data_IF_195500843922
#
_entry.id   IF_195500843922
#
_cell.length_a   1.000
_cell.length_b   1.000
_cell.length_c   1.000
_cell.angle_alpha   90.00
_cell.angle_beta   90.00
_cell.angle_gamma   90.00
#
_symmetry.space_group_name_H-M   'P 1'
#
loop_
_entity.id
_entity.type
_entity.pdbx_description
1 polymer ?
#
# COMPACT_ATOMS: atom_id res chain seq x y z
N UNK A 1 36.02 13.26 30.32
CA UNK A 1 34.61 12.17 31.04
C UNK A 1 33.92 11.76 29.89
N UNK A 2 34.17 10.73 29.69
CA UNK A 2 33.41 10.02 28.64
C UNK A 2 31.82 9.76 28.62
N UNK A 3 31.03 10.71 28.45
CA UNK A 3 29.56 10.17 28.92
C UNK A 3 29.25 8.79 27.98
N UNK A 4 29.64 7.76 28.78
CA UNK A 4 29.03 6.48 28.22
C UNK A 4 27.55 6.31 28.44
N UNK A 5 26.70 6.86 27.04
CA UNK A 5 25.29 6.63 26.95
C UNK A 5 24.96 5.17 27.17
N UNK A 6 25.05 4.27 28.10
CA UNK A 6 24.10 3.19 29.21
C UNK A 6 23.11 3.21 27.76
N UNK A 7 22.92 2.52 26.99
CA UNK A 7 22.05 1.83 26.43
C UNK A 7 21.48 0.82 26.93
N UNK A 8 20.17 0.90 28.15
CA UNK A 8 19.73 -0.05 28.73
C UNK A 8 19.05 -0.96 27.31
N UNK A 9 19.59 -1.78 27.06
CA UNK A 9 18.55 -2.90 26.26
C UNK A 9 17.78 -3.53 27.67
N UNK A 10 16.60 -2.96 27.34
CA UNK A 10 15.30 -3.96 27.86
C UNK A 10 15.35 -5.54 27.61
N UNK A 11 15.75 -5.95 28.55
CA UNK A 11 15.41 -7.66 28.48
C UNK A 11 13.82 -8.21 28.14
N UNK A 12 14.04 -8.67 26.85
CA UNK A 12 12.85 -9.29 26.26
C UNK A 12 12.37 -10.28 27.06
N UNK A 13 11.11 -10.12 27.12
CA UNK A 13 10.48 -11.74 27.31
C UNK A 13 10.27 -12.89 26.47
N UNK A 14 10.43 -12.24 25.14
CA UNK A 14 10.38 -12.96 23.82
C UNK A 14 11.44 -13.82 23.75
N UNK A 15 11.51 -14.85 23.39
CA UNK A 15 12.73 -15.56 22.87
C UNK A 15 12.49 -15.88 21.28
N UNK A 16 12.08 -15.95 20.52
CA UNK A 16 11.85 -15.95 18.95
C UNK A 16 10.49 -15.18 18.55
N UNK A 17 10.91 -14.28 17.61
CA UNK A 17 9.99 -13.30 16.90
C UNK A 17 9.99 -14.24 15.54
N UNK A 18 8.53 -13.48 14.37
CA UNK A 18 8.87 -13.68 13.15
C UNK A 18 8.18 -13.01 12.86
N UNK A 19 9.09 -11.73 11.49
CA UNK A 19 8.63 -10.64 10.66
C UNK A 19 7.59 -11.55 9.25
N UNK A 20 7.30 -10.71 8.53
CA UNK A 20 6.15 -11.34 7.56
C UNK A 20 6.13 -9.98 6.51
N UNK A 21 6.11 -10.46 5.58
CA UNK A 21 5.72 -9.11 4.39
C UNK A 21 5.05 -9.98 3.29
N UNK A 22 3.46 -8.82 3.46
CA UNK A 22 2.67 -9.22 2.50
C UNK A 22 1.99 -7.86 2.04
N UNK A 23 1.19 -8.43 0.89
CA UNK A 23 0.86 -7.66 -0.23
C UNK A 23 1.65 -7.52 -1.61
N UNK A 24 1.37 -6.05 -2.29
CA UNK A 24 2.57 -5.75 -2.95
C UNK A 24 3.45 -5.04 -2.77
N UNK A 25 4.58 -4.78 -3.64
CA UNK A 25 5.96 -4.57 -3.08
C UNK A 25 6.02 -3.14 -2.64
N UNK A 26 6.82 -2.55 -1.70
CA UNK A 26 7.03 -1.22 -1.70
C UNK A 26 8.79 -1.08 -1.57
N UNK A 27 8.86 0.09 -1.77
CA UNK A 27 10.03 1.01 -1.69
C UNK A 27 10.36 0.78 -0.06
N UNK A 28 11.44 0.50 0.41
CA UNK A 28 12.38 0.49 2.08
C UNK A 28 11.79 -0.52 2.76
N UNK A 29 11.29 -1.35 2.12
CA UNK A 29 11.00 -2.94 2.48
C UNK A 29 12.27 -3.06 3.04
N UNK A 30 13.11 -3.87 2.82
CA UNK A 30 14.52 -4.20 3.50
C UNK A 30 14.77 -3.07 4.42
N UNK A 31 14.66 -2.33 4.66
CA UNK A 31 14.88 -0.95 5.66
C UNK A 31 14.53 -1.31 6.70
N UNK A 32 12.95 -1.21 6.91
CA UNK A 32 12.17 -1.84 7.76
C UNK A 32 12.31 -3.06 8.40
N UNK A 33 12.33 -4.17 7.50
CA UNK A 33 12.43 -5.47 7.89
C UNK A 33 14.13 -5.74 9.10
N UNK A 34 15.05 -5.13 8.23
CA UNK A 34 16.62 -4.94 8.94
C UNK A 34 16.19 -4.41 10.47
N UNK A 35 15.57 -2.66 10.44
CA UNK A 35 15.40 -2.11 11.48
C UNK A 35 14.94 -2.67 13.23
N UNK A 36 13.72 -3.12 12.26
CA UNK A 36 12.41 -3.90 13.21
C UNK A 36 13.77 -5.30 13.66
N UNK A 37 13.89 -5.96 12.95
CA UNK A 37 14.75 -7.36 13.56
C UNK A 37 16.21 -6.72 14.04
N UNK A 38 16.97 -5.85 13.40
CA UNK A 38 18.11 -5.24 14.37
C UNK A 38 17.55 -5.06 16.11
N UNK A 39 16.88 -4.74 16.44
CA UNK A 39 16.26 -4.27 17.62
C UNK A 39 16.22 -4.98 18.60
N UNK A 40 15.76 -6.41 18.25
CA UNK A 40 15.26 -7.61 18.71
C UNK A 40 16.76 -8.39 19.27
N UNK A 41 17.07 -8.59 17.98
CA UNK A 41 18.43 -9.04 17.68
C UNK A 41 19.36 -8.77 18.79
N UNK A 42 19.45 -7.19 19.05
CA UNK A 42 19.95 -6.53 19.90
C UNK A 42 19.99 -6.72 21.57
N UNK A 43 18.64 -7.22 21.54
CA UNK A 43 18.14 -7.89 23.09
C UNK A 43 18.14 -9.03 22.82
N UNK A 44 19.17 -9.53 21.84
CA UNK A 44 19.15 -11.56 22.35
C UNK A 44 18.33 -12.27 21.77
N UNK A 45 17.10 -11.85 20.93
CA UNK A 45 16.13 -12.37 20.74
C UNK A 45 16.09 -12.65 19.03
N UNK A 46 15.86 -14.13 19.16
CA UNK A 46 16.05 -14.88 18.16
C UNK A 46 15.14 -13.83 17.00
N UNK A 47 15.20 -13.63 15.36
CA UNK A 47 14.48 -12.96 14.25
C UNK A 47 14.10 -14.46 13.72
N UNK A 48 13.16 -14.12 12.85
CA UNK A 48 12.94 -14.90 11.82
C UNK A 48 11.91 -14.61 10.45
N UNK A 49 12.67 -14.30 9.24
CA UNK A 49 12.13 -13.63 8.33
C UNK A 49 10.92 -15.17 7.38
N UNK A 50 9.83 -15.11 7.75
CA UNK A 50 8.34 -15.81 6.75
C UNK A 50 9.04 -15.63 5.58
N UNK A 51 9.09 -16.01 4.57
CA UNK A 51 9.15 -16.28 3.31
C UNK A 51 7.65 -16.10 2.77
N UNK A 52 7.74 -14.99 2.09
CA UNK A 52 6.33 -15.52 0.70
C UNK A 52 5.01 -15.03 1.96
N UNK A 53 4.65 -14.17 2.65
CA UNK A 53 4.22 -13.62 3.49
C UNK A 53 3.63 -14.68 4.20
N UNK A 54 2.27 -15.12 4.33
CA UNK A 54 0.90 -15.61 4.61
C UNK A 54 1.45 -17.27 3.97
N UNK A 55 2.00 -16.85 2.71
CA UNK A 55 1.50 -18.79 1.70
C UNK A 55 1.82 -19.37 2.52
N UNK A 56 3.05 -19.96 2.96
CA UNK A 56 3.49 -20.87 3.97
C UNK A 56 2.74 -21.22 4.72
N UNK A 57 2.24 -20.31 5.63
CA UNK A 57 1.48 -20.34 6.90
C UNK A 57 0.31 -20.76 6.65
N UNK A 58 -0.53 -20.27 5.83
CA UNK A 58 -1.95 -20.63 6.09
C UNK A 58 -2.58 -21.82 4.55
N UNK A 59 -1.54 -22.29 4.25
CA UNK A 59 -1.72 -24.09 3.93
C UNK A 59 -0.21 -24.81 4.72
N UNK A 60 -0.32 -24.47 5.60
CA UNK A 60 0.23 -25.23 6.88
C UNK A 60 0.04 -26.41 7.19
N UNK A 61 0.85 -27.89 6.81
CA UNK A 61 0.24 -29.33 7.45
C UNK A 61 1.52 -29.79 8.63
N UNK A 62 0.81 -29.81 9.13
CA UNK A 62 1.43 -30.48 10.84
C UNK A 62 2.53 -31.58 10.03
N UNK A 63 2.18 -32.43 9.41
CA UNK A 63 2.84 -34.01 8.52
C UNK A 63 4.29 -33.28 8.14
N UNK A 64 3.94 -31.69 7.67
CA UNK A 64 5.24 -31.41 6.64
C UNK A 64 5.60 -30.44 7.71
N UNK A 65 6.46 -30.06 8.22
CA UNK A 65 7.12 -28.93 9.15
C UNK A 65 7.82 -28.09 8.50
N UNK A 66 7.47 -26.78 8.45
CA UNK A 66 8.53 -25.47 7.68
C UNK A 66 9.99 -25.65 8.35
N UNK A 67 10.20 -25.48 7.13
CA UNK A 67 12.14 -25.81 7.15
C UNK A 67 12.70 -24.08 6.73
N UNK A 68 13.82 -24.15 7.67
CA UNK A 68 14.87 -22.48 7.45
C UNK A 68 15.23 -23.11 5.93
N UNK A 69 15.39 -21.95 5.46
CA UNK A 69 16.11 -21.72 4.31
C UNK A 69 14.68 -22.02 3.16
N UNK A 70 13.78 -22.69 3.21
CA UNK A 70 12.81 -22.78 2.32
C UNK A 70 11.69 -21.93 3.00
N UNK A 71 11.07 -22.46 4.10
CA UNK A 71 9.46 -21.12 4.42
C UNK A 71 10.63 -20.18 5.22
N UNK A 72 11.27 -20.14 6.02
CA UNK A 72 11.81 -18.56 7.06
C UNK A 72 13.35 -18.84 6.56
N UNK A 73 13.84 -17.91 6.92
CA UNK A 73 15.65 -17.55 7.31
C UNK A 73 15.31 -16.71 8.44
N UNK A 74 16.63 -17.14 9.24
CA UNK A 74 16.92 -16.43 10.29
C UNK A 74 17.45 -15.40 9.92
N UNK A 75 17.01 -14.15 10.29
CA UNK A 75 17.46 -12.56 10.87
C UNK A 75 19.03 -12.53 11.56
N UNK A 76 19.89 -12.71 11.37
CA UNK A 76 20.87 -12.25 12.31
C UNK A 76 21.95 -11.17 11.78
N UNK A 77 22.52 -10.92 12.60
CA UNK A 77 23.31 -9.22 12.73
C UNK A 77 23.93 -9.44 11.05
N UNK A 78 24.76 -10.71 10.94
CA UNK A 78 25.49 -10.62 9.45
C UNK A 78 25.06 -10.30 7.91
N UNK A 79 23.41 -10.87 8.25
CA UNK A 79 22.34 -10.72 6.91
C UNK A 79 22.09 -9.70 6.87
N UNK A 80 21.35 -8.99 8.52
CA UNK A 80 21.18 -7.82 8.09
C UNK A 80 21.78 -6.48 8.25
N UNK A 81 22.95 -6.87 8.12
CA UNK A 81 24.19 -5.65 7.83
C UNK A 81 24.33 -5.66 6.21
N UNK A 82 24.02 -5.91 5.28
CA UNK A 82 23.77 -5.91 4.14
C UNK A 82 22.59 -6.02 3.45
N UNK A 83 21.72 -6.04 4.09
CA UNK A 83 20.09 -6.12 3.94
C UNK A 83 19.42 -4.38 4.18
N UNK A 84 20.10 -3.37 5.38
CA UNK A 84 19.27 -2.45 5.57
C UNK A 84 19.50 -1.27 3.89
N UNK A 85 20.86 -1.14 3.65
CA UNK A 85 20.15 -0.37 2.07
C UNK A 85 20.30 -1.21 0.79
N UNK A 86 19.69 -2.67 1.33
CA UNK A 86 19.72 -3.25 -0.36
C UNK A 86 18.19 -3.13 -0.90
N UNK A 87 17.52 -3.24 -2.08
CA UNK A 87 16.60 -3.01 -2.49
C UNK A 87 15.92 -4.35 -2.78
N UNK A 88 14.68 -4.50 -3.07
CA UNK A 88 13.66 -5.29 -2.75
C UNK A 88 13.00 -5.82 -1.39
N UNK A 89 12.96 -6.81 -1.62
CA UNK A 89 12.31 -7.60 0.16
C UNK A 89 12.90 -8.83 -0.14
N UNK A 90 13.56 -8.94 1.23
CA UNK A 90 14.75 -10.17 1.13
C UNK A 90 13.82 -11.37 1.69
N UNK A 91 12.70 -11.37 2.19
CA UNK A 91 12.17 -12.55 2.88
C UNK A 91 10.92 -12.63 1.97
N UNK A 92 10.98 -12.16 0.46
CA UNK A 92 9.49 -12.32 -0.20
C UNK A 92 8.48 -11.45 0.33
N UNK A 93 7.28 -11.31 -1.26
CA UNK A 93 6.07 -11.40 -0.64
C UNK A 93 4.96 -11.58 -1.03
N UNK A 94 3.64 -12.07 -0.68
CA UNK A 94 2.50 -12.48 -1.01
C UNK A 94 1.36 -12.08 -1.03
N UNK A 95 0.41 -12.24 -1.85
CA UNK A 95 -0.93 -11.76 -1.43
C UNK A 95 -1.99 -12.35 -0.69
N UNK A 96 -1.42 -13.63 -0.75
CA UNK A 96 -2.37 -14.91 0.30
C UNK A 96 -2.66 -14.25 1.57
N UNK A 97 -4.23 -13.99 1.87
CA UNK A 97 -4.94 -13.49 2.96
C UNK A 97 -5.63 -14.47 3.72
N UNK A 98 -4.93 -15.09 4.98
CA UNK A 98 -5.79 -16.09 5.98
C UNK A 98 -7.13 -15.48 6.06
N UNK A 99 -6.98 -14.07 6.44
CA UNK A 99 -8.63 -13.78 6.88
C UNK A 99 -9.70 -13.24 5.96
N UNK A 100 -9.44 -13.93 4.38
CA UNK A 100 -9.94 -13.15 3.34
C UNK A 100 -11.31 -13.57 3.69
N UNK A 101 -12.06 -14.44 4.17
CA UNK A 101 -13.81 -14.78 4.19
C UNK A 101 -13.98 -14.76 5.85
N UNK A 102 -13.16 -13.77 6.65
CA UNK A 102 -13.79 -13.26 7.66
C UNK A 102 -13.93 -11.70 7.13
N UNK A 103 -15.37 -11.21 7.26
CA UNK A 103 -16.31 -10.11 6.69
C UNK A 103 -16.02 -9.16 7.99
N UNK A 104 -16.94 -10.22 8.81
CA UNK A 104 -17.71 -9.21 10.02
C UNK A 104 -17.40 -10.11 11.47
N UNK A 105 -17.23 -9.46 12.76
CA UNK A 105 -17.11 -10.33 13.97
C UNK A 105 -17.60 -11.60 14.07
N UNK A 106 -18.96 -11.67 13.36
CA UNK A 106 -19.96 -13.03 13.87
C UNK A 106 -19.02 -14.62 12.72
N UNK A 107 -18.50 -13.98 12.00
CA UNK A 107 -17.86 -15.17 11.07
C UNK A 107 -16.50 -15.62 11.92
N UNK A 108 -15.93 -14.56 12.99
CA UNK A 108 -15.05 -15.35 13.88
C UNK A 108 -15.58 -16.69 14.35
N UNK A 109 -16.69 -16.78 14.79
CA UNK A 109 -17.54 -18.13 15.16
C UNK A 109 -17.63 -19.37 14.12
N UNK A 110 -17.42 -19.13 12.81
CA UNK A 110 -17.16 -19.95 12.29
C UNK A 110 -15.96 -20.68 11.63
N UNK A 111 -15.84 -22.11 12.33
CA UNK A 111 -14.31 -22.84 12.29
C UNK A 111 -14.12 -23.20 10.94
N UNK A 112 -14.79 -23.33 9.86
CA UNK A 112 -14.41 -22.96 8.34
C UNK A 112 -13.59 -22.24 7.95
N UNK A 113 -14.17 -20.59 8.16
CA UNK A 113 -13.70 -19.32 7.41
C UNK A 113 -12.81 -19.42 8.68
N UNK A 114 -12.48 -19.41 9.79
CA UNK A 114 -11.24 -19.57 10.70
C UNK A 114 -10.10 -20.23 10.31
N UNK A 115 -10.39 -21.41 9.67
CA UNK A 115 -9.32 -22.41 9.50
C UNK A 115 -8.18 -21.72 8.72
N UNK A 116 -7.54 -21.38 7.55
CA UNK A 116 -6.45 -20.55 7.57
C UNK A 116 -5.91 -19.94 8.54
N UNK A 117 -6.60 -18.94 9.40
CA UNK A 117 -5.80 -18.22 10.67
C UNK A 117 -5.51 -19.00 11.28
N UNK A 118 -6.50 -20.23 11.57
CA UNK A 118 -5.78 -21.30 12.83
C UNK A 118 -4.16 -21.99 12.40
N UNK A 119 -4.26 -22.65 10.88
CA UNK A 119 -3.12 -22.85 10.45
C UNK A 119 -1.83 -22.25 11.05
N UNK A 120 -1.75 -20.78 10.15
CA UNK A 120 -0.85 -19.40 10.15
C UNK A 120 -0.62 -19.67 12.07
N UNK A 121 -1.86 -19.62 13.28
CA UNK A 121 -1.20 -20.00 14.48
C UNK A 121 -0.48 -21.10 14.71
N UNK A 122 -1.14 -22.26 14.15
CA UNK A 122 -0.42 -23.72 14.47
C UNK A 122 1.24 -23.47 13.88
N UNK A 123 1.26 -23.05 12.29
CA UNK A 123 2.40 -22.42 11.94
C UNK A 123 4.15 -22.04 12.80
N UNK A 124 3.57 -20.78 13.34
CA UNK A 124 4.20 -20.38 13.61
C UNK A 124 4.01 -20.66 15.05
N UNK A 125 3.76 -21.35 15.80
CA UNK A 125 3.85 -22.01 17.15
C UNK A 125 4.83 -23.17 17.17
N UNK A 126 4.67 -23.66 15.82
CA UNK A 126 5.86 -25.20 15.33
C UNK A 126 6.75 -24.87 15.64
N UNK A 127 7.15 -24.11 15.20
CA UNK A 127 8.95 -22.66 14.84
C UNK A 127 9.38 -22.36 16.06
N UNK A 128 8.33 -21.69 17.23
CA UNK A 128 8.46 -21.35 18.56
C UNK A 128 8.46 -19.93 18.55
N UNK A 129 7.66 -19.58 17.86
CA UNK A 129 7.40 -18.17 17.35
C UNK A 129 6.20 -17.34 18.78
N UNK A 130 6.69 -16.30 19.68
CA UNK A 130 6.19 -15.69 20.53
C UNK A 130 5.36 -14.96 20.37
N UNK A 131 5.72 -13.83 19.17
CA UNK A 131 5.39 -12.77 18.55
C UNK A 131 5.51 -12.47 17.38
N UNK A 132 4.57 -12.05 16.26
CA UNK A 132 4.25 -11.56 15.39
C UNK A 132 4.48 -10.03 14.71
N UNK A 133 5.42 -9.30 13.73
CA UNK A 133 5.50 -7.89 13.23
C UNK A 133 4.84 -8.64 11.50
N UNK A 134 3.25 -8.03 11.39
CA UNK A 134 3.66 -8.47 10.33
C UNK A 134 3.53 -6.43 9.50
N UNK A 135 3.85 -6.40 8.18
CA UNK A 135 4.35 -5.54 7.45
C UNK A 135 3.13 -6.02 6.14
N UNK A 136 2.95 -4.60 5.79
CA UNK A 136 2.19 -4.66 4.47
C UNK A 136 0.84 -3.43 4.38
N UNK A 137 -0.21 -3.39 3.87
CA UNK A 137 -0.98 -2.84 3.43
C UNK A 137 -2.16 -2.74 4.14
N UNK A 138 -2.96 -1.81 3.86
CA UNK A 138 -4.95 -2.12 5.05
C UNK A 138 -5.21 -3.54 4.76
N UNK A 139 -5.10 -4.57 4.02
CA UNK A 139 -5.71 -5.37 3.77
C UNK A 139 -4.41 -6.33 4.83
N UNK A 140 -3.75 -6.47 4.95
CA UNK A 140 -2.27 -7.10 5.56
C UNK A 140 -2.48 -6.74 7.21
N UNK A 141 -3.06 -5.27 7.62
CA UNK A 141 -3.53 -4.23 8.88
C UNK A 141 -4.88 -5.28 9.23
N UNK A 142 -5.84 -5.04 8.20
CA UNK A 142 -7.00 -6.01 8.72
C UNK A 142 -6.86 -7.52 8.98
N UNK A 143 -5.91 -8.17 8.55
CA UNK A 143 -5.60 -9.92 8.70
C UNK A 143 -5.10 -9.31 9.68
N UNK A 144 -3.99 -9.06 10.20
CA UNK A 144 -3.27 -8.99 11.60
C UNK A 144 -4.11 -8.57 12.72
N UNK A 145 -5.15 -7.67 12.53
CA UNK A 145 -6.64 -7.48 13.84
C UNK A 145 -7.55 -8.77 13.97
N UNK A 146 -8.08 -8.89 12.58
CA UNK A 146 -8.70 -10.41 12.55
C UNK A 146 -7.68 -11.31 13.67
N UNK A 147 -6.62 -11.51 12.95
CA UNK A 147 -5.70 -12.47 14.19
C UNK A 147 -5.37 -12.64 15.11
N UNK A 148 -5.24 -11.28 15.56
CA UNK A 148 -5.93 -11.26 17.40
C UNK A 148 -6.84 -11.41 17.94
N UNK A 149 -8.09 -10.90 17.09
CA UNK A 149 -9.89 -11.05 17.76
C UNK A 149 -9.88 -12.55 17.70
N UNK A 150 -9.44 -13.27 16.74
CA UNK A 150 -9.40 -14.71 16.55
C UNK A 150 -8.82 -15.56 17.70
N UNK A 151 -6.99 -14.67 18.04
CA UNK A 151 -6.56 -15.84 19.44
C UNK A 151 -7.37 -15.49 20.55
N UNK A 152 -7.87 -13.96 20.92
CA UNK A 152 -8.46 -13.70 21.92
C UNK A 152 -10.09 -14.36 22.18
N UNK A 153 -10.77 -14.46 20.92
CA UNK A 153 -12.23 -15.29 21.18
C UNK A 153 -12.00 -17.10 20.95
N UNK A 154 -11.47 -17.56 20.13
CA UNK A 154 -11.59 -19.08 19.34
C UNK A 154 -10.60 -19.47 20.27
N UNK A 155 -8.82 -19.01 21.11
CA UNK A 155 -7.74 -19.54 21.39
C UNK A 155 -7.55 -18.99 22.89
N UNK A 156 -8.04 -18.62 24.00
CA UNK A 156 -8.46 -17.74 25.05
C UNK A 156 -7.71 -18.93 26.42
N UNK A 157 -7.51 -20.28 25.49
CA UNK A 157 -6.99 -21.17 26.54
C UNK A 157 -5.43 -21.87 26.12
N UNK A 158 -4.75 -20.65 25.26
CA UNK A 158 -3.66 -20.68 24.54
C UNK A 158 -2.86 -19.77 25.14
N UNK A 159 -1.44 -19.38 24.86
CA UNK A 159 -0.50 -18.56 24.58
C UNK A 159 -1.06 -18.06 23.47
N UNK A 160 -1.66 -16.55 23.68
CA UNK A 160 -1.75 -15.21 22.63
C UNK A 160 -0.57 -14.48 22.36
N UNK A 161 -0.44 -14.65 21.00
CA UNK A 161 1.45 -14.56 20.39
C UNK A 161 0.70 -13.36 19.72
N UNK A 162 1.43 -11.74 20.46
CA UNK A 162 0.98 -10.56 20.56
C UNK A 162 1.30 -10.44 18.75
N UNK A 163 0.69 -9.36 18.17
CA UNK A 163 0.67 -8.99 16.72
C UNK A 163 1.27 -7.77 16.40
N UNK A 164 2.39 -7.02 16.03
CA UNK A 164 2.38 -5.45 15.89
C UNK A 164 2.28 -5.53 14.35
N UNK A 165 1.68 -4.29 13.48
CA UNK A 165 1.58 -4.11 12.43
C UNK A 165 2.59 -3.10 11.94
N UNK A 166 3.53 -2.97 10.77
CA UNK A 166 4.32 -1.92 10.09
C UNK A 166 3.25 -1.91 8.83
N UNK A 167 2.74 -0.47 8.47
CA UNK A 167 2.17 0.21 7.48
C UNK A 167 3.02 0.46 6.44
N UNK A 168 2.77 -0.50 5.49
CA UNK A 168 3.38 0.04 3.98
C UNK A 168 2.59 0.28 3.30
N UNK A 169 2.77 1.48 2.45
CA UNK A 169 2.54 1.86 1.15
C UNK A 169 3.27 3.29 0.98
N UNK A 170 2.99 3.50 -0.36
CA UNK A 170 3.55 4.63 -1.18
C UNK A 170 2.34 5.63 -1.23
N UNK A 171 1.22 5.38 -0.82
CA UNK A 171 0.00 6.47 -0.87
C UNK A 171 -0.14 7.01 0.24
N UNK A 172 0.53 7.14 1.67
CA UNK A 172 0.18 7.56 2.80
C UNK A 172 -1.01 7.85 2.94
N UNK A 173 -1.84 6.89 2.95
CA UNK A 173 -3.46 6.87 3.08
C UNK A 173 -3.89 6.44 4.55
N UNK A 174 -3.11 5.98 5.26
CA UNK A 174 -3.44 5.26 6.95
C UNK A 174 -3.31 6.46 7.58
N UNK A 175 -4.73 6.49 8.41
CA UNK A 175 -5.26 7.20 9.15
C UNK A 175 -4.74 6.87 10.64
N UNK A 176 -4.01 8.37 11.06
CA UNK A 176 -3.34 8.21 12.40
C UNK A 176 -2.32 8.00 12.81
N UNK A 177 -1.52 8.09 11.76
CA UNK A 177 0.37 7.90 11.29
C UNK A 177 0.69 9.28 10.72
N UNK A 178 1.54 9.71 10.77
CA UNK A 178 1.97 11.33 10.18
C UNK A 178 2.40 10.45 8.47
N UNK A 179 3.44 9.65 8.91
CA UNK A 179 3.94 8.75 7.38
C UNK A 179 3.94 7.20 7.34
N UNK A 180 3.45 6.47 6.44
CA UNK A 180 3.83 5.13 5.76
C UNK A 180 5.35 4.81 5.26
N UNK A 181 5.82 3.96 5.66
CA UNK A 181 7.31 3.54 4.88
C UNK A 181 6.57 3.30 3.54
N UNK A 182 7.80 3.92 2.95
CA UNK A 182 7.75 4.25 0.95
C UNK A 182 7.40 5.36 0.36
N UNK A 183 6.41 6.09 0.96
CA UNK A 183 6.15 7.45 0.88
C UNK A 183 6.81 8.41 0.27
N UNK A 184 8.15 8.51 0.98
CA UNK A 184 8.90 9.78 0.27
C UNK A 184 9.81 8.73 -0.29
N UNK A 185 10.51 7.54 -0.95
CA UNK A 185 11.33 7.33 -1.78
C UNK A 185 10.45 7.30 -2.59
N UNK A 186 9.32 6.97 -2.63
CA UNK A 186 8.07 7.50 -4.02
C UNK A 186 8.19 8.92 -4.03
N UNK A 187 7.92 9.68 -3.59
CA UNK A 187 8.01 11.04 -3.90
C UNK A 187 9.57 11.90 -4.19
N UNK A 188 10.80 10.95 -3.75
CA UNK A 188 11.53 11.65 -4.43
C UNK A 188 11.91 11.07 -5.77
N UNK A 189 11.62 9.79 -5.95
CA UNK A 189 11.43 9.12 -7.14
C UNK A 189 10.82 9.60 -8.02
N UNK A 190 9.67 10.36 -8.04
CA UNK A 190 8.77 11.06 -8.67
C UNK A 190 9.11 12.35 -8.93
N UNK A 191 9.68 13.23 -8.10
CA UNK A 191 9.97 14.42 -8.21
C UNK A 191 11.17 14.47 -9.29
N UNK A 192 12.06 13.40 -9.09
CA UNK A 192 13.11 13.27 -10.09
C UNK A 192 12.90 13.44 -11.83
N UNK A 193 11.85 12.62 -11.76
CA UNK A 193 10.98 12.61 -13.01
C UNK A 193 9.95 13.53 -13.83
N UNK A 194 9.75 14.13 -12.89
CA UNK A 194 8.68 15.01 -13.10
C UNK A 194 9.96 16.75 -13.61
N UNK A 195 10.66 17.24 -12.33
CA UNK A 195 11.75 17.75 -12.95
C UNK A 195 12.59 17.41 -14.65
N UNK A 196 12.42 15.78 -14.69
CA UNK A 196 13.66 15.45 -15.88
C UNK A 196 12.25 15.90 -16.85
N UNK A 197 11.01 15.43 -16.81
CA UNK A 197 10.10 16.18 -18.20
C UNK A 197 9.77 17.89 -17.89
N UNK A 198 10.08 18.09 -17.11
CA UNK A 198 9.76 19.79 -17.13
C UNK A 198 11.39 20.09 -18.06
N UNK A 199 12.60 19.75 -18.58
CA UNK A 199 13.36 19.88 -19.05
C UNK A 199 12.65 19.57 -20.51
N UNK A 200 12.23 18.38 -21.26
CA UNK A 200 11.82 17.71 -21.70
C UNK A 200 10.70 18.70 -22.26
N UNK A 201 9.42 18.88 -21.84
CA UNK A 201 8.27 19.71 -21.56
C UNK A 201 9.16 21.56 -22.27
N UNK A 202 10.01 22.00 -21.87
CA UNK A 202 10.68 23.26 -22.04
C UNK A 202 11.29 23.12 -23.64
N UNK A 203 11.84 21.89 -23.76
CA UNK A 203 12.74 22.11 -25.00
C UNK A 203 11.67 21.73 -26.49
N UNK A 204 11.00 21.11 -25.79
CA UNK A 204 9.37 20.50 -27.17
C UNK A 204 8.39 21.71 -27.41
N UNK A 205 8.55 22.71 -25.87
CA UNK A 205 7.28 23.72 -26.03
C UNK A 205 6.15 22.66 -25.81
N UNK A 206 6.04 22.14 -24.97
CA UNK A 206 4.69 21.02 -24.53
C UNK A 206 4.04 21.18 -23.14
N UNK A 207 3.16 20.79 -23.02
CA UNK A 207 2.31 20.28 -21.94
C UNK A 207 2.30 18.60 -21.60
N UNK A 208 2.72 18.34 -20.50
CA UNK A 208 2.73 16.91 -20.28
C UNK A 208 2.15 16.81 -18.98
N UNK A 209 1.00 15.65 -18.99
CA UNK A 209 0.18 15.48 -17.85
C UNK A 209 0.74 14.32 -17.22
N UNK A 210 1.12 14.10 -16.15
CA UNK A 210 1.50 13.16 -15.67
C UNK A 210 0.70 11.76 -14.70
N UNK A 211 0.06 11.13 -14.76
CA UNK A 211 -0.79 10.19 -13.27
C UNK A 211 0.55 9.62 -12.32
N UNK A 212 0.10 9.80 -11.34
CA UNK A 212 0.68 9.13 -10.26
C UNK A 212 -0.18 8.42 -9.53
N UNK A 213 0.42 7.61 -9.16
CA UNK A 213 -0.09 6.38 -8.01
C UNK A 213 -1.01 6.80 -6.91
N UNK A 214 -2.01 6.10 -6.34
CA UNK A 214 -2.43 7.06 -5.30
C UNK A 214 -4.19 7.37 -5.45
N UNK A 215 -4.74 6.01 -4.91
CA UNK A 215 -6.10 5.25 -5.21
C UNK A 215 -6.93 6.21 -4.47
N UNK A 216 -6.45 6.53 -3.25
CA UNK A 216 -7.92 6.85 -2.28
C UNK A 216 -7.70 8.10 -1.83
N UNK A 217 -6.03 8.98 -1.76
CA UNK A 217 -5.69 9.64 -1.68
C UNK A 217 -4.74 10.35 -1.99
N UNK A 218 -4.49 11.90 -2.72
CA UNK A 218 -3.71 12.49 -3.66
C UNK A 218 -2.55 12.95 -2.73
N UNK A 219 -1.72 12.41 -1.55
CA UNK A 219 -0.70 12.63 -0.86
C UNK A 219 0.37 12.76 -1.47
N UNK A 220 0.86 11.24 -2.20
CA UNK A 220 1.96 11.07 -3.46
C UNK A 220 1.81 12.10 -4.31
N UNK A 221 0.87 12.39 -5.30
CA UNK A 221 0.59 13.24 -6.34
C UNK A 221 1.14 14.51 -5.80
N UNK A 222 0.97 15.25 -4.62
CA UNK A 222 1.43 16.48 -3.93
C UNK A 222 2.36 16.29 -3.25
N UNK A 223 3.01 15.20 -3.11
CA UNK A 223 4.22 15.31 -2.68
C UNK A 223 5.20 15.54 -3.67
N UNK A 224 4.87 14.39 -4.72
CA UNK A 224 5.79 14.18 -5.97
C UNK A 224 6.00 16.15 -6.99
N UNK A 225 4.40 16.14 -6.66
CA UNK A 225 4.30 17.87 -7.43
C UNK A 225 4.80 18.74 -7.13
N UNK A 226 5.06 19.07 -5.62
CA UNK A 226 5.58 20.04 -4.90
C UNK A 226 7.14 19.53 -4.88
N UNK A 227 7.79 18.76 -4.75
CA UNK A 227 8.52 18.19 -4.70
C UNK A 227 9.57 18.29 -6.30
N UNK A 228 8.82 17.73 -7.41
CA UNK A 228 9.32 18.08 -8.36
C UNK A 228 8.93 19.36 -9.42
N UNK A 229 8.49 20.54 -8.63
CA UNK A 229 7.98 21.22 -9.04
C UNK A 229 6.98 21.72 -10.62
N UNK A 230 5.98 20.98 -10.35
CA UNK A 230 5.18 20.82 -10.88
C UNK A 230 4.37 22.00 -11.47
N UNK A 231 4.07 22.08 -12.55
CA UNK A 231 3.17 23.65 -13.04
C UNK A 231 1.40 23.06 -12.46
N UNK A 232 1.29 22.10 -12.31
CA UNK A 232 -0.30 22.06 -11.19
C UNK A 232 -0.50 20.48 -10.86
N UNK A 233 -1.16 20.33 -9.69
CA UNK A 233 -1.42 19.17 -9.49
C UNK A 233 -2.97 19.02 -9.12
N UNK A 234 -3.65 18.22 -9.52
CA UNK A 234 -4.66 18.09 -9.03
C UNK A 234 -5.75 16.74 -8.97
N UNK A 235 -5.56 16.37 -7.65
CA UNK A 235 -5.94 15.18 -6.67
C UNK A 235 -7.15 14.83 -6.73
N UNK A 236 -7.63 13.54 -5.73
CA UNK A 236 -9.07 13.42 -5.31
C UNK A 236 -9.44 14.57 -4.16
N UNK A 237 -8.95 14.85 -3.53
CA UNK A 237 -9.32 15.94 -2.33
C UNK A 237 -9.43 17.25 -3.51
N UNK A 238 -9.34 17.72 -3.97
CA UNK A 238 -9.02 19.15 -5.17
C UNK A 238 -10.91 18.75 -6.11
N UNK A 239 -11.15 17.48 -6.06
CA UNK A 239 -12.51 17.28 -6.78
C UNK A 239 -13.61 17.28 -5.90
N UNK A 240 -13.18 16.59 -4.17
CA UNK A 240 -14.19 16.55 -3.76
C UNK A 240 -14.41 17.69 -2.67
N UNK A 241 -13.61 19.25 -3.19
CA UNK A 241 -13.73 20.35 -2.36
C UNK A 241 -14.57 21.27 -3.41
N UNK A 242 -14.13 21.13 -4.55
CA UNK A 242 -14.92 21.98 -5.41
C UNK A 242 -15.45 21.40 -6.75
N UNK A 243 -15.32 20.11 -7.20
CA UNK A 243 -15.63 19.55 -8.61
C UNK A 243 -15.95 18.24 -8.79
N UNK A 244 -17.11 18.29 -7.67
CA UNK A 244 -17.81 17.32 -7.70
C UNK A 244 -19.43 17.82 -8.11
N UNK A 245 -20.13 17.01 -9.37
CA UNK A 245 -21.36 17.10 -9.71
C UNK A 245 -21.84 16.70 -9.60
N UNK A 246 -23.62 16.39 -9.29
CA UNK A 246 -24.71 14.91 -9.12
C UNK A 246 -25.00 14.54 -10.65
N UNK A 247 -25.06 13.27 -11.28
CA UNK A 247 -25.38 13.15 -12.68
C UNK A 247 -26.13 11.50 -12.34
N UNK A 248 -26.93 12.31 -13.22
CA UNK A 248 -28.12 10.95 -13.50
C UNK A 248 -27.83 10.33 -14.73
N UNK A 249 -27.80 8.60 -14.60
CA UNK A 249 -27.36 7.68 -15.35
C UNK A 249 -28.06 6.68 -15.32
N UNK A 250 -28.42 5.71 -16.04
CA UNK A 250 -29.32 4.75 -16.12
C UNK A 250 -28.29 3.33 -16.49
N UNK A 251 -28.46 2.52 -15.60
CA UNK A 251 -27.75 1.50 -15.37
C UNK A 251 -28.10 0.50 -15.94
N UNK A 252 -27.15 -1.13 -16.19
CA UNK A 252 -27.21 -1.83 -17.69
C UNK A 252 -28.70 -2.53 -17.05
N UNK A 253 -28.79 -2.45 -15.54
CA UNK A 253 -30.40 -2.78 -16.05
C UNK A 253 -31.50 -1.99 -16.04
N UNK A 254 -31.28 -0.85 -16.46
CA UNK A 254 -32.04 0.14 -17.02
C UNK A 254 -32.58 1.02 -16.11
N UNK A 255 -32.22 0.82 -14.07
CA UNK A 255 -32.72 1.56 -13.34
C UNK A 255 -32.28 2.99 -13.43
N UNK A 256 -32.32 4.09 -13.24
CA UNK A 256 -32.01 5.60 -13.04
C UNK A 256 -31.47 5.83 -11.58
N UNK A 257 -30.37 5.98 -11.68
CA UNK A 257 -29.20 6.16 -10.24
C UNK A 257 -28.75 7.74 -10.30
N UNK A 258 -28.43 8.23 -9.47
CA UNK A 258 -27.61 9.18 -9.21
C UNK A 258 -26.46 9.09 -8.72
N UNK A 259 -25.55 9.45 -8.89
CA UNK A 259 -23.99 9.53 -8.11
C UNK A 259 -23.01 10.93 -8.13
N UNK A 260 -22.29 11.19 -7.26
CA UNK A 260 -20.89 12.24 -7.90
C UNK A 260 -19.88 11.98 -8.79
N UNK A 261 -19.64 12.70 -9.67
CA UNK A 261 -18.71 12.72 -10.39
C UNK A 261 -18.57 14.15 -10.53
N UNK A 262 -16.90 13.50 -11.52
CA UNK A 262 -16.01 15.26 -11.56
C UNK A 262 -16.69 15.98 -12.94
N UNK A 263 -16.52 17.61 -12.48
CA UNK A 263 -17.10 18.15 -13.63
C UNK A 263 -15.96 18.40 -14.37
N UNK A 264 -15.83 17.55 -15.67
CA UNK A 264 -14.86 17.62 -16.53
C UNK A 264 -14.52 18.56 -16.90
N UNK A 265 -15.97 19.43 -17.41
CA UNK A 265 -15.33 20.95 -18.04
C UNK A 265 -14.42 22.22 -17.02
N UNK A 266 -15.03 22.05 -15.27
CA UNK A 266 -14.48 22.85 -14.66
C UNK A 266 -12.81 22.65 -14.34
N UNK A 267 -12.45 21.13 -14.52
CA UNK A 267 -11.14 20.58 -14.63
C UNK A 267 -10.38 21.09 -15.55
N UNK A 268 -10.94 20.73 -16.71
CA UNK A 268 -10.50 21.06 -17.99
C UNK A 268 -9.44 22.49 -17.89
N UNK A 269 -10.74 23.49 -17.49
CA UNK A 269 -10.84 24.69 -17.65
C UNK A 269 -9.69 25.08 -16.36
N UNK A 270 -9.21 24.70 -15.42
CA UNK A 270 -8.36 24.89 -14.46
C UNK A 270 -7.16 24.56 -15.08
N UNK A 271 -7.16 23.24 -15.90
CA UNK A 271 -5.72 23.06 -16.51
C UNK A 271 -5.10 23.99 -17.65
N UNK A 272 -6.46 24.70 -18.33
CA UNK A 272 -6.47 25.87 -19.63
C UNK A 272 -6.28 27.10 -18.96
N UNK A 273 -6.75 27.21 -18.16
CA UNK A 273 -6.30 28.34 -17.35
C UNK A 273 -4.69 28.54 -16.42
N UNK A 274 -4.42 27.67 -15.97
CA UNK A 274 -3.07 27.45 -15.81
C UNK A 274 -2.17 27.74 -16.87
N UNK A 275 -2.56 26.72 -18.00
CA UNK A 275 -1.63 26.94 -19.20
C UNK A 275 -1.38 28.08 -19.64
N UNK A 276 -2.67 29.17 -19.85
CA UNK A 276 -2.47 30.54 -20.50
C UNK A 276 -2.17 31.71 -19.36
N UNK A 277 -2.23 31.23 -18.24
CA UNK A 277 -1.31 32.05 -17.28
C UNK A 277 -0.43 32.15 -17.49
N UNK A 278 0.19 30.46 -17.76
CA UNK A 278 1.77 30.52 -17.61
C UNK A 278 2.45 30.76 -19.00
N UNK A 279 1.52 30.96 -19.83
CA UNK A 279 1.98 31.25 -21.83
C UNK A 279 1.98 32.95 -21.59
N UNK A 280 1.12 33.68 -20.93
CA UNK A 280 1.84 35.11 -20.10
C UNK A 280 2.32 35.46 -19.71
N UNK A 281 3.42 34.99 -18.96
CA UNK A 281 4.70 34.62 -18.58
C UNK A 281 5.78 34.41 -19.34
N UNK A 282 5.60 33.86 -20.27
CA UNK A 282 6.21 33.42 -21.60
C UNK A 282 7.15 31.88 -21.26
N UNK A 283 6.30 31.29 -20.47
CA UNK A 283 6.45 29.82 -20.18
C UNK A 283 5.62 29.22 -20.76
N UNK A 284 5.84 28.46 -22.39
CA UNK A 284 5.18 28.23 -23.24
C UNK A 284 5.34 26.37 -22.62
N UNK A 285 5.33 25.74 -21.36
CA UNK A 285 5.37 24.38 -21.30
C UNK A 285 5.23 24.68 -19.71
N UNK A 286 5.08 23.07 -19.10
CA UNK A 286 4.85 22.72 -18.13
C UNK A 286 4.53 21.05 -17.39
N UNK A 287 4.53 21.02 -16.74
CA UNK A 287 4.06 19.28 -15.97
C UNK A 287 3.10 19.36 -15.40
N UNK A 288 1.99 18.77 -15.43
CA UNK A 288 0.47 18.89 -14.59
C UNK A 288 0.60 17.69 -13.95
N UNK A 289 0.67 17.46 -13.24
CA UNK A 289 0.21 15.98 -12.10
C UNK A 289 -1.47 15.64 -11.82
N UNK A 290 -1.67 14.17 -12.26
CA UNK A 290 -3.01 13.92 -11.63
C UNK A 290 -3.23 12.63 -10.94
N UNK A 291 -3.59 12.66 -9.97
CA UNK A 291 -3.94 11.47 -8.94
C UNK A 291 -4.90 10.77 -9.99
N UNK A 292 -4.17 9.19 -10.03
CA UNK A 292 -4.93 7.66 -10.78
C UNK A 292 -6.25 7.87 -9.48
N UNK A 293 -6.52 7.92 -8.54
CA UNK A 293 -7.84 7.81 -7.86
C UNK A 293 -9.28 9.22 -8.82
N UNK A 294 -8.36 10.01 -9.37
CA UNK A 294 -9.20 10.70 -10.11
C UNK A 294 -10.50 9.92 -11.43
N UNK A 295 -9.76 8.99 -11.74
CA UNK A 295 -10.46 7.31 -12.39
C UNK A 295 -12.30 7.24 -11.89
N UNK A 296 -12.36 7.29 -10.74
CA UNK A 296 -13.26 6.76 -9.88
C UNK A 296 -14.41 7.93 -9.35
N UNK A 297 -13.67 8.88 -10.14
CA UNK A 297 -14.94 10.04 -10.17
C UNK A 297 -15.45 10.85 -11.40
N UNK A 298 -14.59 9.72 -13.00
CA UNK A 298 -14.92 9.91 -14.18
C UNK A 298 -17.09 9.66 -14.55
N UNK A 299 -17.51 10.95 -15.48
CA UNK A 299 -18.30 10.71 -15.89
C UNK A 299 -18.81 9.10 -15.79
N UNK A 300 -20.39 8.63 -16.03
CA UNK A 300 -20.78 7.19 -16.23
C UNK A 300 -20.45 6.96 -17.23
N UNK A 301 -20.51 7.28 -19.03
CA UNK A 301 -20.08 7.49 -20.16
C UNK A 301 -18.85 7.45 -20.54
N UNK A 302 -17.49 7.90 -19.74
CA UNK A 302 -16.03 7.11 -19.88
C UNK A 302 -16.09 5.95 -18.69
N UNK A 303 -16.80 5.63 -18.50
CA UNK A 303 -16.49 4.47 -17.34
C UNK A 303 -17.57 2.84 -17.50
N UNK A 304 -18.82 3.49 -18.64
CA UNK A 304 -19.45 2.59 -18.88
C UNK A 304 -19.14 1.26 -19.35
N UNK A 305 -19.32 0.20 -19.44
CA UNK A 305 -19.11 -1.61 -19.07
C UNK A 305 -17.39 -1.75 -18.87
N UNK A 306 -16.51 -0.82 -18.41
CA UNK A 306 -15.35 -0.95 -17.68
C UNK A 306 -15.79 -1.91 -16.35
N UNK A 307 -15.17 -2.76 -15.93
CA UNK A 307 -15.07 -3.75 -15.04
C UNK A 307 -14.33 -3.55 -14.03
N UNK A 308 -14.97 -4.28 -13.06
CA UNK A 308 -14.30 -3.45 -11.56
C UNK A 308 -13.39 -4.62 -10.69
N UNK A 309 -12.16 -4.48 -9.97
CA UNK A 309 -11.73 -5.41 -9.12
C UNK A 309 -12.63 -5.85 -8.38
N UNK A 310 -12.42 -7.22 -7.40
CA UNK A 310 -12.63 -7.34 -6.44
C UNK A 310 -13.47 -6.75 -5.13
N UNK A 311 -12.29 -5.52 -4.92
CA UNK A 311 -12.93 -3.86 -4.00
C UNK A 311 -14.01 -3.19 -4.96
N UNK A 312 -14.49 -3.48 -5.58
CA UNK A 312 -15.06 -2.21 -6.58
C UNK A 312 -14.85 -1.34 -6.80
N UNK A 313 -13.47 -1.19 -7.03
CA UNK A 313 -12.77 -0.36 -8.21
C UNK A 313 -12.55 0.05 -9.69
N UNK A 314 -12.66 0.45 -9.93
CA UNK A 314 -12.35 0.17 -11.86
C UNK A 314 -11.06 -0.03 -12.16
N UNK A 315 -11.12 -0.83 -13.11
CA UNK A 315 -10.04 -1.42 -13.53
C UNK A 315 -9.67 -0.71 -14.79
N UNK A 316 -8.50 0.06 -13.96
CA UNK A 316 -7.89 1.23 -15.00
C UNK A 316 -7.20 1.07 -16.48
N UNK A 317 -6.24 -0.30 -16.04
CA UNK A 317 -5.66 -0.45 -17.26
C UNK A 317 -6.62 -1.15 -18.53
N UNK A 318 -8.39 -1.30 -18.44
CA UNK A 318 -9.03 -1.99 -19.13
C UNK A 318 -9.97 -0.25 -19.48
N UNK A 319 -9.44 0.56 -18.94
CA UNK A 319 -9.82 2.24 -19.36
C UNK A 319 -8.74 2.70 -20.26
N UNK A 320 -8.01 2.38 -20.08
CA UNK A 320 -6.72 2.39 -21.15
C UNK A 320 -6.70 1.91 -22.52
N UNK A 321 -6.72 0.87 -22.26
CA UNK A 321 -6.95 -0.27 -23.23
C UNK A 321 -8.62 -0.38 -24.12
N UNK A 322 -9.31 0.42 -23.47
CA UNK A 322 -10.55 1.01 -24.53
C UNK A 322 -10.62 1.44 -25.58
N UNK A 323 -11.19 1.47 -26.62
CA UNK A 323 -11.42 2.32 -27.76
C UNK A 323 -12.12 3.61 -27.33
N UNK A 324 -11.12 4.78 -27.77
CA UNK A 324 -11.73 5.97 -27.32
C UNK A 324 -13.29 6.12 -27.65
N UNK A 325 -14.00 7.03 -27.06
CA UNK A 325 -15.65 7.60 -28.08
C UNK A 325 -15.50 7.78 -29.32
N UNK A 326 -14.14 8.52 -29.26
CA UNK A 326 -14.17 8.87 -30.89
C UNK A 326 -13.58 7.60 -32.01
N UNK A 327 -13.10 6.85 -31.41
CA UNK A 327 -12.56 5.19 -32.33
C UNK A 327 -14.00 4.71 -32.18
N UNK A 328 -15.44 4.51 -31.61
CA UNK A 328 -16.64 4.06 -31.43
C UNK A 328 -17.44 4.71 -32.84
N UNK A 329 -16.85 5.97 -33.65
CA UNK A 329 -17.65 6.09 -34.52
C UNK A 329 -18.19 5.65 -35.82
#
# INVERSE_FOLDING_TARGET
>A
MANTLSTNITQSDFKRIAILFAGGPAPAANAVISAAATSFVRAGVEVIGVKHGYSNLADFDPSQPLKEGKDYIVLNSSVLRRTRSSQGIMIGTARTNPGKHISCPEDLEDAEKCAPMDRVCEALQSIGVDALISIGGDDTLKTANKFKLHQQQNRSDKKIMPVVHLPKTIDNDYFGIDFTFGFFTAVDFLATEIRTLIHDAEATRAYFLCETMGRSAGWLSYGAAIAGEASLVISIEDVKAGYLVDEQFKASDGTTSTRQCMDMDAVSDRIVKTMLAREAEGKHYGVIVIAEGLAEYLPYNYVEGVSRDDHGHINICLLYTSPSPRDRG
#
